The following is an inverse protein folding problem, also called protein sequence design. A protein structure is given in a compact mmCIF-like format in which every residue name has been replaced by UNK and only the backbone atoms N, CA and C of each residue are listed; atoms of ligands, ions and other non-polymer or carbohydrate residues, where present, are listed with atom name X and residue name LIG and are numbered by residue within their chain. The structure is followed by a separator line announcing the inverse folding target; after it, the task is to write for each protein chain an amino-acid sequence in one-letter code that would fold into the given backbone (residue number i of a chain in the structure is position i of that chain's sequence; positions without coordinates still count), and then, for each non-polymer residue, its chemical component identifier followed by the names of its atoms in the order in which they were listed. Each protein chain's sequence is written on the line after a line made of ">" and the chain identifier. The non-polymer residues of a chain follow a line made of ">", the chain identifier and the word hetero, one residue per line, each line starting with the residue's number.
data_IF_654418972679
#
_entry.id   IF_654418972679
#
_cell.length_a   1.000
_cell.length_b   1.000
_cell.length_c   1.000
_cell.angle_alpha   90.00
_cell.angle_beta   90.00
_cell.angle_gamma   90.00
#
_symmetry.space_group_name_H-M   'P 1'
#
loop_
_entity.id
_entity.type
_entity.pdbx_description
1 polymer ?
#
# COMPACT_ATOMS: atom_id res chain seq x y z
N UNK A 1 18.91 24.75 18.60
CA UNK A 1 18.08 24.84 18.10
C UNK A 1 17.80 24.25 16.71
N UNK A 2 16.32 24.01 16.02
CA UNK A 2 15.90 22.70 15.31
C UNK A 2 16.23 23.66 13.92
N UNK A 3 16.50 22.73 13.33
CA UNK A 3 16.91 23.10 11.81
C UNK A 3 15.43 23.71 11.41
N UNK A 4 15.23 24.49 10.11
CA UNK A 4 14.09 25.00 9.45
C UNK A 4 14.32 24.31 8.62
N UNK A 5 12.90 23.01 7.99
CA UNK A 5 12.74 22.70 7.00
C UNK A 5 11.21 22.74 7.28
N UNK A 6 11.05 22.14 6.09
CA UNK A 6 9.45 21.90 5.51
C UNK A 6 9.43 20.78 5.68
N UNK A 7 7.95 20.23 5.72
CA UNK A 7 7.51 18.80 5.44
C UNK A 7 6.73 18.85 4.12
N UNK A 8 6.66 17.42 3.49
CA UNK A 8 5.29 17.25 2.60
C UNK A 8 3.84 16.68 3.73
N UNK A 9 2.94 17.15 3.24
CA UNK A 9 1.85 16.21 3.52
C UNK A 9 1.21 15.64 2.87
N UNK A 10 1.32 13.60 2.97
CA UNK A 10 0.93 12.70 1.74
C UNK A 10 0.39 11.72 2.75
N UNK A 11 -0.33 10.83 1.83
CA UNK A 11 -0.86 9.76 2.20
C UNK A 11 -0.24 8.50 2.07
N UNK A 12 -0.12 7.60 3.14
CA UNK A 12 0.89 6.55 3.02
C UNK A 12 -0.75 5.43 2.95
N UNK A 13 -0.33 4.69 2.57
CA UNK A 13 -1.18 3.44 2.27
C UNK A 13 -0.56 2.46 1.71
N UNK A 14 -0.78 1.78 2.64
CA UNK A 14 -0.07 -0.20 2.54
C UNK A 14 -1.30 -0.93 1.95
N UNK A 15 -0.80 -2.20 1.69
CA UNK A 15 -1.57 -2.95 1.05
C UNK A 15 -0.68 -4.07 1.29
N UNK A 16 -1.18 -4.86 2.06
CA UNK A 16 -0.79 -6.67 2.65
C UNK A 16 -2.08 -7.57 1.75
N UNK A 17 -1.33 -8.63 1.13
CA UNK A 17 -2.07 -9.71 0.38
C UNK A 17 -1.26 -10.64 -0.02
N UNK A 18 -1.55 -11.78 -0.31
CA UNK A 18 -1.06 -12.89 -0.51
C UNK A 18 0.19 -12.47 -1.86
N UNK A 19 1.39 -13.11 -1.74
CA UNK A 19 2.67 -12.68 -2.65
C UNK A 19 1.83 -13.13 -3.99
N UNK A 20 1.38 -13.79 -4.24
CA UNK A 20 0.49 -14.11 -5.58
C UNK A 20 -0.11 -13.15 -6.77
N UNK A 21 -0.46 -12.42 -5.71
CA UNK A 21 -1.34 -10.94 -6.21
C UNK A 21 -0.32 -9.55 -6.33
N UNK A 22 0.96 -9.91 -6.22
CA UNK A 22 1.58 -8.88 -6.34
C UNK A 22 1.68 -7.55 -7.66
N UNK A 23 2.26 -8.62 -8.63
CA UNK A 23 2.03 -8.66 -9.99
C UNK A 23 0.71 -7.65 -10.28
N UNK A 24 -0.51 -8.17 -10.23
CA UNK A 24 -1.42 -7.58 -10.39
C UNK A 24 -1.63 -6.32 -9.79
N UNK A 25 -1.62 -6.34 -8.24
CA UNK A 25 -1.73 -5.18 -7.35
C UNK A 25 -0.45 -4.03 -8.34
N UNK A 26 0.38 -4.40 -8.47
CA UNK A 26 1.55 -3.29 -8.84
C UNK A 26 1.08 -2.66 -10.19
N UNK A 27 0.28 -3.69 -11.28
CA UNK A 27 -0.20 -3.19 -12.17
C UNK A 27 -0.79 -2.24 -12.28
N UNK A 28 -2.45 -2.20 -10.74
CA UNK A 28 -3.32 -1.72 -10.71
C UNK A 28 -3.13 -0.23 -9.70
N UNK A 29 -1.75 -0.11 -9.49
CA UNK A 29 -1.21 0.71 -8.96
C UNK A 29 -0.49 1.76 -9.81
N UNK A 30 -0.08 1.42 -11.10
CA UNK A 30 0.40 2.04 -12.00
C UNK A 30 -0.65 2.81 -12.48
N UNK A 31 -1.61 2.27 -12.97
CA UNK A 31 -2.91 2.37 -13.72
C UNK A 31 -3.77 3.51 -13.10
N UNK A 32 -3.86 3.59 -11.68
CA UNK A 32 -4.07 4.72 -10.59
C UNK A 32 -3.12 5.81 -11.20
N UNK A 33 -1.74 5.81 -11.60
CA UNK A 33 -1.51 6.97 -11.25
C UNK A 33 0.01 6.91 -10.05
N UNK A 34 0.52 5.54 -9.57
CA UNK A 34 1.27 5.55 -8.68
C UNK A 34 2.78 5.70 -9.42
N UNK A 35 3.39 6.47 -8.57
CA UNK A 35 4.65 6.48 -9.25
C UNK A 35 6.02 5.92 -8.73
N UNK A 36 5.54 5.77 -7.20
CA UNK A 36 6.64 5.06 -6.80
C UNK A 36 5.88 4.14 -5.57
N UNK A 37 6.58 3.32 -4.95
CA UNK A 37 6.30 2.06 -4.03
C UNK A 37 7.46 1.71 -3.66
N UNK A 38 7.27 0.43 -2.05
CA UNK A 38 8.22 -0.24 -1.77
C UNK A 38 7.45 -1.44 -1.93
N UNK A 39 8.14 -2.30 -1.51
CA UNK A 39 7.53 -3.89 -1.47
C UNK A 39 8.66 -4.54 -0.56
N UNK A 40 7.82 -5.77 0.48
CA UNK A 40 8.66 -6.55 1.29
C UNK A 40 7.75 -7.30 1.32
N UNK A 41 8.47 -8.63 1.80
CA UNK A 41 7.82 -10.01 2.09
C UNK A 41 7.68 -10.09 3.45
N UNK A 42 6.32 -10.01 3.65
CA UNK A 42 5.95 -10.62 5.21
C UNK A 42 5.24 -11.74 5.65
N UNK A 43 4.67 -11.82 6.79
CA UNK A 43 4.30 -13.32 7.28
C UNK A 43 3.04 -12.42 8.44
N UNK A 44 1.89 -13.40 8.23
CA UNK A 44 1.12 -12.57 8.84
C UNK A 44 -0.08 -13.73 9.31
N UNK A 45 -0.83 -13.14 10.53
CA UNK A 45 -2.06 -14.16 10.81
C UNK A 45 -3.38 -13.34 10.76
N UNK A 46 -4.26 -13.50 10.50
CA UNK A 46 -5.32 -12.80 10.59
C UNK A 46 -6.30 -13.46 10.93
N UNK A 47 -7.74 -12.91 10.60
CA UNK A 47 -9.06 -13.80 11.17
C UNK A 47 -8.88 -14.76 10.77
N UNK A 48 -8.76 -15.06 9.25
CA UNK A 48 -8.98 -16.45 8.83
C UNK A 48 -7.54 -17.33 9.05
N UNK A 49 -6.47 -17.14 9.96
CA UNK A 49 -5.82 -17.87 10.13
C UNK A 49 -4.98 -17.77 9.11
N UNK A 50 -4.00 -18.49 8.73
CA UNK A 50 -2.27 -18.37 8.34
C UNK A 50 -3.08 -18.43 6.74
N UNK A 51 -3.96 -17.43 6.59
CA UNK A 51 -4.11 -18.13 4.93
C UNK A 51 -4.13 -18.69 3.88
N UNK A 52 -5.33 -19.98 4.85
CA UNK A 52 -5.35 -20.84 4.07
C UNK A 52 -5.65 -21.09 2.91
N UNK A 53 -5.68 -20.16 2.31
CA UNK A 53 -5.42 -20.50 1.03
C UNK A 53 -4.46 -20.93 0.68
N UNK A 54 -3.55 -20.83 1.26
CA UNK A 54 -2.22 -20.98 1.10
C UNK A 54 -2.32 -22.50 1.72
N UNK A 55 -2.48 -23.34 0.96
CA UNK A 55 -2.26 -24.40 0.96
C UNK A 55 -1.09 -24.34 1.68
N UNK A 56 -0.18 -23.79 1.80
CA UNK A 56 0.68 -23.88 2.20
C UNK A 56 1.47 -22.15 2.56
N UNK A 57 2.26 -22.39 3.49
CA UNK A 57 2.95 -20.73 3.98
C UNK A 57 3.51 -20.22 3.15
N UNK A 58 2.36 -19.85 1.90
CA UNK A 58 2.75 -18.71 0.94
C UNK A 58 3.18 -17.77 1.70
N UNK A 59 4.19 -16.81 1.42
CA UNK A 59 4.12 -15.23 2.17
C UNK A 59 3.64 -14.43 1.26
N UNK A 60 3.58 -13.07 2.18
CA UNK A 60 2.02 -11.84 1.67
C UNK A 60 3.49 -11.08 1.54
N UNK A 61 2.55 -10.49 0.65
CA UNK A 61 3.75 -8.90 0.42
C UNK A 61 3.15 -7.91 0.93
N UNK A 62 3.97 -6.97 0.97
CA UNK A 62 3.16 -5.29 1.83
C UNK A 62 3.74 -4.53 0.84
N UNK A 63 2.77 -3.54 0.29
CA UNK A 63 3.09 -2.67 -0.62
C UNK A 63 3.09 -1.66 0.22
N UNK A 64 4.29 -0.64 0.09
CA UNK A 64 4.22 0.82 0.59
C UNK A 64 3.81 1.88 -0.02
N UNK A 65 3.30 2.88 -0.34
CA UNK A 65 3.42 4.17 -1.54
C UNK A 65 2.86 5.10 -0.29
N UNK A 66 3.35 6.44 -1.09
CA UNK A 66 3.20 7.64 -0.37
C UNK A 66 2.57 8.49 -1.92
N UNK A 67 1.46 8.95 -1.93
CA UNK A 67 0.42 9.95 -2.11
C UNK A 67 -0.12 10.65 -2.04
N UNK A 68 -1.31 11.33 -2.80
CA UNK A 68 -2.20 12.48 -2.50
C UNK A 68 -3.12 11.81 -2.26
N UNK A 69 -3.75 12.21 -1.11
CA UNK A 69 -4.97 11.87 -0.35
C UNK A 69 -6.11 11.42 -1.50
N UNK A 70 -6.55 12.57 -2.72
CA UNK A 70 -6.90 11.62 -3.66
C UNK A 70 -6.58 10.33 -4.41
N UNK A 71 -5.05 10.28 -4.61
CA UNK A 71 -5.07 8.86 -5.08
C UNK A 71 -5.08 7.95 -3.64
N UNK A 72 -5.01 8.27 -2.94
CA UNK A 72 -5.34 7.20 -1.68
C UNK A 72 -6.95 6.64 -1.77
N UNK A 73 -7.69 7.68 -1.81
CA UNK A 73 -8.81 7.29 -2.05
C UNK A 73 -9.14 6.19 -3.19
N UNK A 74 -8.40 6.77 -4.28
CA UNK A 74 -9.03 5.77 -5.15
C UNK A 74 -8.15 4.46 -5.43
N UNK A 75 -7.21 4.57 -4.53
CA UNK A 75 -6.65 2.87 -4.36
C UNK A 75 -7.53 1.98 -3.38
N UNK A 76 -7.51 2.84 -2.18
CA UNK A 76 -8.82 2.46 -1.38
C UNK A 76 -9.81 1.65 -1.70
N UNK A 77 -10.69 2.50 -2.59
CA UNK A 77 -11.97 2.08 -3.29
C UNK A 77 -11.62 1.00 -4.36
N UNK A 78 -10.21 0.78 -4.76
CA UNK A 78 -10.13 -0.16 -5.90
C UNK A 78 -9.90 -1.73 -5.05
N UNK A 79 -9.09 -1.35 -3.74
CA UNK A 79 -8.56 -2.48 -3.06
C UNK A 79 -9.98 -3.09 -2.18
N UNK A 80 -10.93 -2.22 -2.17
CA UNK A 80 -12.02 -2.67 -1.48
C UNK A 80 -13.10 -3.41 -2.39
N UNK A 81 -12.85 -3.28 -3.74
CA UNK A 81 -13.73 -4.20 -4.34
C UNK A 81 -12.91 -5.24 -4.83
N UNK A 82 -11.64 -5.55 -4.68
CA UNK A 82 -10.99 -6.30 -4.96
C UNK A 82 -11.13 -7.34 -3.88
N UNK A 83 -10.86 -7.16 -2.69
CA UNK A 83 -10.83 -8.08 -1.51
C UNK A 83 -11.92 -8.40 -0.83
N UNK A 84 -12.91 -8.70 -1.78
CA UNK A 84 -14.56 -9.16 -1.93
C UNK A 84 -13.70 -10.72 -2.21
N UNK A 85 -13.03 -10.48 -3.40
CA UNK A 85 -12.61 -11.99 -3.89
C UNK A 85 -10.60 -12.66 -3.33
N UNK A 86 -10.30 -11.56 -3.55
CA UNK A 86 -8.59 -11.70 -3.35
C UNK A 86 -8.46 -11.09 -1.76
N UNK A 87 -8.22 -12.41 -1.07
CA UNK A 87 -7.55 -11.86 1.12
C UNK A 87 -7.04 -10.84 1.16
N UNK A 88 -7.04 -9.64 0.67
CA UNK A 88 -6.22 -8.64 1.09
C UNK A 88 -6.71 -7.40 2.14
N UNK A 89 -5.66 -6.72 2.75
CA UNK A 89 -6.01 -5.33 3.64
C UNK A 89 -5.47 -4.63 2.70
N UNK A 90 -5.97 -3.09 3.40
CA UNK A 90 -5.60 -2.20 2.53
C UNK A 90 -5.80 -1.05 3.59
N UNK A 91 -4.95 0.06 4.08
CA UNK A 91 -5.23 0.71 4.61
C UNK A 91 -4.19 2.24 4.70
N UNK A 92 -4.40 3.30 5.54
CA UNK A 92 -4.21 4.66 4.76
C UNK A 92 -4.17 5.47 5.99
N UNK A 93 -2.75 6.63 6.19
CA UNK A 93 -3.08 7.25 7.03
C UNK A 93 -1.90 8.36 6.78
N UNK A 94 -2.47 9.84 6.72
CA UNK A 94 -1.66 10.96 6.54
C UNK A 94 -0.67 10.96 7.68
N UNK A 95 0.47 11.78 6.78
CA UNK A 95 1.82 11.52 7.38
C UNK A 95 2.69 12.67 6.73
N UNK A 96 3.60 13.11 7.44
CA UNK A 96 4.65 13.97 6.91
C UNK A 96 6.04 13.24 6.15
N UNK A 97 6.33 13.67 5.21
CA UNK A 97 7.28 13.67 4.81
C UNK A 97 8.03 14.43 3.89
N UNK A 98 9.60 13.67 3.93
CA UNK A 98 10.97 14.73 3.19
C UNK A 98 11.50 13.83 2.47
N UNK A 99 12.10 14.71 1.50
CA UNK A 99 12.10 16.13 1.21
C UNK A 99 10.64 16.67 0.47
N UNK A 100 10.25 17.61 0.94
CA UNK A 100 9.21 18.24 0.58
C UNK A 100 8.76 18.08 -1.17
N UNK A 101 9.96 18.56 -1.81
CA UNK A 101 10.09 18.87 -3.18
C UNK A 101 9.94 17.05 -4.03
N UNK A 102 10.37 16.02 -3.29
CA UNK A 102 10.10 14.83 -3.50
C UNK A 102 8.53 14.81 -4.25
N UNK A 103 7.62 15.33 -3.64
CA UNK A 103 6.32 15.00 -3.25
C UNK A 103 5.56 16.48 -3.99
N UNK A 104 6.26 17.27 -4.82
CA UNK A 104 5.49 18.47 -5.03
C UNK A 104 5.39 18.14 -6.47
N UNK A 105 4.43 18.54 -7.47
CA UNK A 105 3.82 17.98 -8.44
C UNK A 105 3.98 19.51 -9.45
#
# INVERSE_FOLDING_TARGET
>A
MADAFETAKVTLVTIIAPITLSDGLLNDLRDIGVTGYTTSKVDGFGKHGTREFGLNDEPNVRIDTLVSAEIARTILGRMNARSAVDGLVAFAWEVEAVPRRHFQQ
#
